data_IF_592341403818
#
_entry.id   IF_592341403818
#
_cell.length_a   1.000
_cell.length_b   1.000
_cell.length_c   1.000
_cell.angle_alpha   90.00
_cell.angle_beta   90.00
_cell.angle_gamma   90.00
#
_symmetry.space_group_name_H-M   'P 1'
#
loop_
_entity.id
_entity.type
_entity.pdbx_description
1 polymer ?
#
# COMPACT_ATOMS: atom_id res chain seq x y z
N UNK A 1 21.84 -10.04 -14.67
CA UNK A 1 20.56 -9.28 -14.28
C UNK A 1 19.70 -8.86 -13.39
N UNK A 2 19.88 -9.60 -12.28
CA UNK A 2 19.32 -9.02 -11.08
C UNK A 2 20.46 -8.38 -10.74
N UNK A 3 21.71 -8.45 -10.95
CA UNK A 3 23.13 -6.84 -10.43
C UNK A 3 23.17 -5.99 -10.80
N UNK A 4 22.26 -6.01 -11.69
CA UNK A 4 22.09 -4.71 -12.94
C UNK A 4 21.10 -3.72 -12.12
N UNK A 5 19.83 -4.69 -11.85
CA UNK A 5 18.57 -4.17 -11.87
C UNK A 5 18.86 -3.13 -10.05
N UNK A 6 19.37 -4.03 -9.19
CA UNK A 6 19.69 -3.56 -7.86
C UNK A 6 20.53 -1.96 -7.93
N UNK A 7 21.40 -2.10 -8.91
CA UNK A 7 22.60 -1.05 -9.19
C UNK A 7 21.98 0.42 -9.42
N UNK A 8 20.37 -0.19 -10.93
CA UNK A 8 19.88 1.06 -11.08
C UNK A 8 18.93 1.24 -10.35
N UNK A 9 18.70 0.98 -8.94
CA UNK A 9 17.47 1.45 -7.98
C UNK A 9 18.63 2.78 -6.72
N UNK A 10 19.71 1.77 -6.91
CA UNK A 10 20.33 3.02 -6.16
C UNK A 10 21.29 3.74 -6.86
N UNK A 11 21.70 3.70 -8.04
CA UNK A 11 21.81 4.62 -8.77
C UNK A 11 20.93 5.90 -8.78
N UNK A 12 19.62 5.54 -8.74
CA UNK A 12 18.55 6.68 -9.07
C UNK A 12 17.94 7.33 -7.94
N UNK A 13 17.54 5.87 -6.78
CA UNK A 13 17.28 6.51 -5.44
C UNK A 13 18.13 7.33 -4.37
N UNK A 14 19.66 6.80 -4.66
CA UNK A 14 20.60 7.54 -3.96
C UNK A 14 20.64 9.17 -3.43
N UNK A 15 20.53 9.82 -2.55
CA UNK A 15 20.24 11.09 -2.15
C UNK A 15 19.13 11.61 -1.97
N UNK A 16 18.50 10.60 -2.94
CA UNK A 16 17.19 11.76 -3.12
C UNK A 16 16.18 11.74 -1.78
N UNK A 17 15.86 13.19 -2.30
CA UNK A 17 14.65 13.37 -0.69
C UNK A 17 13.37 13.02 -1.63
N UNK A 18 12.60 12.05 -0.23
CA UNK A 18 11.50 11.80 -0.59
C UNK A 18 10.70 11.65 0.70
N UNK A 19 9.53 12.27 0.60
CA UNK A 19 8.40 12.64 1.83
C UNK A 19 7.30 11.59 1.89
N UNK A 20 7.24 10.70 2.50
CA UNK A 20 5.84 9.99 2.81
C UNK A 20 5.21 10.29 3.68
N UNK A 21 3.78 10.55 3.02
CA UNK A 21 2.87 10.52 3.95
C UNK A 21 2.24 9.25 3.98
N UNK A 22 1.72 9.05 5.84
CA UNK A 22 1.60 7.68 5.99
C UNK A 22 2.60 6.72 6.21
N UNK A 23 3.92 7.06 6.24
CA UNK A 23 4.77 6.70 6.61
C UNK A 23 5.10 5.63 7.85
N UNK A 24 4.52 5.35 9.06
CA UNK A 24 4.14 4.82 10.18
C UNK A 24 3.76 3.53 9.51
N UNK A 25 2.70 3.77 8.83
CA UNK A 25 1.53 2.57 8.24
C UNK A 25 2.77 1.43 8.04
N UNK A 26 1.62 0.32 7.59
CA UNK A 26 1.92 -0.81 6.78
C UNK A 26 2.91 -0.93 5.90
N UNK A 27 2.13 -0.18 4.54
CA UNK A 27 3.07 -0.27 3.51
C UNK A 27 4.36 1.37 3.66
N UNK A 28 4.00 2.02 4.53
CA UNK A 28 5.15 2.91 4.32
C UNK A 28 5.89 2.52 5.62
N UNK A 29 5.73 1.60 6.32
CA UNK A 29 7.10 1.86 6.96
C UNK A 29 7.85 0.44 6.14
N UNK A 30 7.80 -0.31 5.53
CA UNK A 30 7.80 -1.44 4.40
C UNK A 30 8.97 -0.77 3.16
N UNK A 31 8.04 0.21 3.05
CA UNK A 31 8.89 1.16 1.74
C UNK A 31 9.76 2.45 2.13
N UNK A 32 9.39 3.17 3.55
CA UNK A 32 10.84 3.99 4.74
C UNK A 32 12.27 2.86 4.16
N UNK A 33 11.89 2.01 4.84
CA UNK A 33 12.89 0.45 5.29
C UNK A 33 13.95 0.33 3.80
N UNK A 34 12.78 -0.03 2.90
CA UNK A 34 13.43 -0.34 1.22
C UNK A 34 14.48 0.66 0.58
N UNK A 35 13.31 2.58 0.55
CA UNK A 35 14.04 3.52 0.18
C UNK A 35 15.32 3.59 1.07
N UNK A 36 15.56 3.57 2.05
CA UNK A 36 16.62 3.77 2.77
C UNK A 36 17.79 2.31 2.35
N UNK A 37 17.53 1.66 2.40
CA UNK A 37 18.69 0.52 1.76
C UNK A 37 19.39 0.87 0.44
N UNK A 38 18.37 1.90 -0.46
CA UNK A 38 18.94 2.11 -1.75
C UNK A 38 19.59 3.54 -1.39
N UNK A 39 19.47 4.08 -0.13
CA UNK A 39 20.61 5.29 0.42
C UNK A 39 19.70 6.48 -0.12
N UNK A 40 18.42 6.19 0.57
CA UNK A 40 17.73 7.60 -0.31
C UNK A 40 16.86 8.33 1.17
N UNK A 41 17.21 9.47 1.38
CA UNK A 41 16.59 10.55 2.51
C UNK A 41 15.34 10.61 2.52
N UNK A 42 14.67 10.04 3.80
CA UNK A 42 13.45 9.94 3.97
C UNK A 42 12.70 10.91 5.19
N UNK A 43 11.77 11.59 4.22
CA UNK A 43 11.46 12.46 5.66
C UNK A 43 9.58 11.78 5.63
N UNK A 44 9.22 11.00 6.68
CA UNK A 44 8.29 10.95 7.52
C UNK A 44 7.19 11.89 8.03
N UNK A 45 5.45 11.67 7.44
CA UNK A 45 4.46 12.42 7.63
C UNK A 45 3.29 11.60 7.70
N UNK A 46 2.97 11.72 9.20
CA UNK A 46 2.36 10.19 9.89
C UNK A 46 2.04 10.27 11.15
N UNK A 47 0.58 9.74 11.49
CA UNK A 47 -0.11 9.89 12.72
C UNK A 47 1.15 8.56 13.31
N UNK A 48 1.23 8.42 14.99
CA UNK A 48 1.52 7.47 15.55
C UNK A 48 0.74 6.13 15.52
N UNK A 49 1.60 5.32 15.26
CA UNK A 49 0.46 3.78 15.30
C UNK A 49 0.09 3.04 16.87
N UNK A 50 -1.03 2.89 17.04
CA UNK A 50 -1.39 2.11 18.00
C UNK A 50 -0.94 0.67 18.83
N UNK A 51 -0.76 0.29 17.98
CA UNK A 51 0.18 -1.38 18.18
C UNK A 51 1.48 -1.30 18.16
N UNK A 52 2.41 -1.74 19.14
CA UNK A 52 4.03 -1.43 19.28
C UNK A 52 4.20 -2.83 18.49
N UNK A 53 3.50 -3.74 17.53
CA UNK A 53 3.72 -4.67 16.58
C UNK A 53 4.08 -3.88 15.30
N UNK A 54 3.84 -2.73 14.91
CA UNK A 54 4.49 -2.07 13.80
C UNK A 54 5.86 -1.96 13.69
N UNK A 55 6.50 -2.04 12.00
CA UNK A 55 7.36 -1.76 12.34
C UNK A 55 8.55 -0.54 12.71
N UNK A 56 7.54 0.46 12.49
CA UNK A 56 7.85 2.20 13.32
C UNK A 56 7.75 2.15 14.33
N UNK A 57 6.98 1.25 14.84
CA UNK A 57 7.31 1.43 16.76
C UNK A 57 8.36 0.58 17.13
N UNK A 58 9.23 -0.07 16.62
CA UNK A 58 10.47 -0.27 16.80
C UNK A 58 11.57 0.83 17.22
N UNK A 59 12.41 -0.03 18.12
CA UNK A 59 13.45 1.48 18.42
C UNK A 59 14.34 1.91 17.28
N UNK A 60 15.16 0.99 16.39
CA UNK A 60 15.93 1.19 15.61
C UNK A 60 15.01 1.76 13.90
N UNK A 61 13.62 1.91 14.52
CA UNK A 61 13.12 2.73 13.32
C UNK A 61 12.40 4.04 13.89
N UNK A 62 12.75 4.44 14.96
CA UNK A 62 12.66 5.79 15.21
C UNK A 62 13.81 6.37 15.26
N UNK A 63 14.69 5.75 15.11
CA UNK A 63 16.79 6.12 15.57
C UNK A 63 16.62 6.46 14.04
N UNK A 64 16.23 5.75 13.33
CA UNK A 64 16.52 6.11 11.39
C UNK A 64 15.68 6.80 10.80
N UNK A 65 14.87 7.16 11.23
CA UNK A 65 13.96 7.72 10.31
C UNK A 65 13.23 9.04 11.15
N UNK A 66 13.75 10.45 10.38
CA UNK A 66 12.30 11.56 10.72
C UNK A 66 11.36 11.71 10.61
N UNK A 67 10.27 11.30 11.93
CA UNK A 67 8.98 11.77 11.43
C UNK A 67 7.98 12.85 12.12
N UNK A 68 7.45 13.22 11.28
CA UNK A 68 6.55 14.68 11.89
C UNK A 68 5.26 14.19 11.71
N UNK A 69 5.27 13.84 13.14
CA UNK A 69 3.36 13.64 13.30
C UNK A 69 2.72 14.84 13.12
N UNK A 70 2.07 14.11 12.56
CA UNK A 70 0.84 15.39 11.96
C UNK A 70 -0.19 14.72 11.05
N UNK A 71 -1.45 15.04 11.32
CA UNK A 71 -2.66 14.63 10.75
C UNK A 71 -2.68 15.42 9.01
N UNK A 72 -2.35 14.64 7.69
CA UNK A 72 -2.71 15.19 6.65
C UNK A 72 -4.29 16.16 6.48
N UNK A 73 -5.04 16.30 7.29
CA UNK A 73 -5.92 17.41 7.48
C UNK A 73 -5.14 18.47 7.68
N UNK A 74 -4.38 18.41 8.35
CA UNK A 74 -4.25 19.75 9.08
C UNK A 74 -2.47 20.42 8.67
N UNK A 75 -2.05 20.07 7.31
CA UNK A 75 -0.54 20.20 7.04
C UNK A 75 -0.30 21.65 6.86
N UNK A 76 -0.77 22.37 6.96
CA UNK A 76 -0.21 24.10 7.27
C UNK A 76 0.10 24.13 8.08
N UNK A 77 0.11 23.13 9.36
CA UNK A 77 1.08 23.87 10.82
C UNK A 77 2.59 22.74 10.30
N UNK A 78 2.82 22.05 9.21
CA UNK A 78 4.12 21.76 8.87
C UNK A 78 4.45 22.21 7.09
N UNK A 79 4.02 22.84 7.12
CA UNK A 79 3.90 22.91 5.73
C UNK A 79 5.38 23.78 5.14
N UNK A 80 6.16 24.81 5.81
CA UNK A 80 7.47 25.63 5.86
C UNK A 80 8.26 23.92 6.18
N UNK A 81 7.83 23.36 7.28
CA UNK A 81 9.36 22.10 7.49
C UNK A 81 9.20 21.33 6.05
N UNK A 82 7.86 20.94 5.75
CA UNK A 82 8.44 20.15 4.08
C UNK A 82 8.75 21.49 3.01
N UNK A 83 8.57 21.79 2.82
CA UNK A 83 8.96 23.21 1.56
C UNK A 83 10.60 23.17 1.83
N UNK A 84 11.13 23.14 3.09
CA UNK A 84 12.44 23.49 3.49
C UNK A 84 13.17 22.16 3.23
N UNK A 85 12.78 21.04 3.71
CA UNK A 85 13.18 19.50 3.56
C UNK A 85 13.49 19.40 1.90
N UNK A 86 12.79 20.21 1.11
CA UNK A 86 12.83 20.49 -0.65
C UNK A 86 12.61 18.85 -0.88
N UNK A 87 11.84 18.18 -0.61
CA UNK A 87 11.41 16.93 -1.84
C UNK A 87 11.37 16.76 -2.93
N UNK A 88 12.36 15.79 -3.26
CA UNK A 88 12.05 15.48 -5.10
C UNK A 88 11.06 14.56 -5.73
N UNK A 89 10.67 13.92 -4.73
CA UNK A 89 9.41 12.51 -4.81
C UNK A 89 8.93 12.99 -3.67
N UNK A 90 7.23 12.50 -3.64
CA UNK A 90 6.12 12.83 -2.56
C UNK A 90 5.50 11.17 -2.67
N UNK A 91 5.14 10.21 -2.00
CA UNK A 91 4.40 9.35 -1.75
C UNK A 91 3.30 9.31 -0.91
N UNK A 92 2.17 9.21 -1.32
CA UNK A 92 0.80 9.33 -0.82
C UNK A 92 0.57 8.35 -0.12
N UNK A 93 0.18 7.37 0.79
CA UNK A 93 0.19 6.46 1.52
C UNK A 93 -0.51 6.29 2.47
N UNK A 94 -1.23 7.93 2.91
CA UNK A 94 -2.19 8.10 4.21
C UNK A 94 -3.01 8.30 4.05
N UNK A 95 -4.23 7.59 4.35
CA UNK A 95 -5.62 6.73 4.26
C UNK A 95 -6.56 6.51 5.04
N UNK A 96 -7.51 6.69 5.10
CA UNK A 96 -7.97 5.62 6.27
C UNK A 96 -8.86 4.43 5.38
N UNK A 97 -8.09 3.27 5.32
CA UNK A 97 -8.08 1.97 4.74
C UNK A 97 -9.36 1.23 4.74
N UNK A 98 -9.86 1.17 5.92
CA UNK A 98 -10.78 0.08 6.31
C UNK A 98 -12.26 0.31 5.99
N UNK A 99 -12.74 -0.40 5.04
CA UNK A 99 -14.13 -0.66 4.87
C UNK A 99 -15.29 -0.13 6.13
N UNK A 100 -14.86 -0.93 6.99
CA UNK A 100 -15.56 -0.95 8.03
C UNK A 100 -16.01 0.73 8.70
N UNK A 101 -14.71 0.72 8.80
CA UNK A 101 -14.60 1.88 9.26
C UNK A 101 -15.16 3.68 8.48
N UNK A 102 -15.37 3.31 7.16
CA UNK A 102 -15.85 3.92 6.10
C UNK A 102 -17.65 4.24 6.86
N UNK A 103 -18.09 2.88 7.16
CA UNK A 103 -19.61 2.82 7.39
C UNK A 103 -19.94 3.79 8.52
N UNK A 104 -19.08 3.52 9.97
CA UNK A 104 -19.15 3.58 10.98
C UNK A 104 -18.74 5.78 11.18
N UNK A 105 -17.86 6.24 9.85
CA UNK A 105 -17.15 7.12 10.29
C UNK A 105 -16.94 8.18 9.14
N UNK A 106 -18.47 7.89 8.42
CA UNK A 106 -17.93 8.30 6.68
C UNK A 106 -17.97 9.33 7.01
N UNK A 107 -17.82 10.64 7.30
CA UNK A 107 -17.33 12.00 7.32
C UNK A 107 -15.77 11.73 7.37
N UNK A 108 -14.93 11.28 8.73
CA UNK A 108 -13.49 11.16 8.64
C UNK A 108 -12.95 10.04 7.64
N UNK A 109 -13.71 9.70 7.21
CA UNK A 109 -12.91 8.91 6.11
C UNK A 109 -13.03 10.10 4.81
N UNK A 110 -14.26 10.58 4.81
CA UNK A 110 -14.29 11.41 3.48
C UNK A 110 -12.85 12.85 3.74
N UNK A 111 -13.09 13.18 4.81
CA UNK A 111 -11.65 14.23 5.18
C UNK A 111 -10.48 13.56 4.88
N UNK A 112 -10.47 12.65 5.33
CA UNK A 112 -8.99 12.27 5.30
C UNK A 112 -8.74 11.68 4.04
N UNK A 113 -9.45 10.39 3.33
CA UNK A 113 -9.43 10.30 1.87
C UNK A 113 -8.94 11.22 0.97
N UNK A 114 -10.24 12.38 1.02
CA UNK A 114 -10.33 13.71 0.31
C UNK A 114 -9.64 14.84 0.88
N UNK A 115 -10.03 15.30 1.39
CA UNK A 115 -9.38 16.75 1.83
C UNK A 115 -7.89 16.91 2.02
N UNK A 116 -7.27 15.45 2.89
CA UNK A 116 -6.30 15.53 2.85
C UNK A 116 -5.60 15.15 1.36
N UNK A 117 -5.83 14.62 0.89
CA UNK A 117 -5.14 14.10 -0.79
C UNK A 117 -5.29 15.69 -1.08
N UNK A 118 -5.95 16.49 -1.14
CA UNK A 118 -6.29 18.03 -1.66
C UNK A 118 -5.16 18.73 -1.19
N UNK A 119 -5.21 18.58 0.22
CA UNK A 119 -4.12 19.26 0.86
C UNK A 119 -2.85 18.98 0.25
N UNK A 120 -2.73 17.67 0.28
CA UNK A 120 -1.05 17.23 -0.24
C UNK A 120 -0.67 17.99 -2.02
N UNK A 121 -1.54 17.51 -2.60
CA UNK A 121 -1.76 18.33 -3.86
C UNK A 121 -1.58 19.85 -4.25
N UNK A 122 -2.04 20.87 -2.88
CA UNK A 122 -2.11 21.75 -2.89
C UNK A 122 -0.88 22.21 -2.77
N UNK A 123 -0.37 21.68 -1.33
CA UNK A 123 1.20 22.04 -0.54
C UNK A 123 2.22 21.20 -1.99
N UNK A 124 2.08 20.37 -2.74
CA UNK A 124 2.82 19.81 -4.06
C UNK A 124 3.32 21.00 -4.74
N UNK A 125 2.45 22.25 -5.39
CA UNK A 125 2.22 22.90 -6.03
C UNK A 125 3.40 24.11 -5.77
N UNK A 126 3.56 24.50 -4.33
CA UNK A 126 4.17 25.23 -3.69
C UNK A 126 5.83 24.46 -3.81
N UNK A 127 6.05 23.05 -4.15
CA UNK A 127 7.44 23.01 -4.02
C UNK A 127 8.37 22.88 -5.48
N UNK A 128 9.42 23.77 -5.52
CA UNK A 128 9.51 23.41 -7.07
C UNK A 128 11.06 22.85 -7.11
N UNK A 129 11.36 22.00 -5.86
CA UNK A 129 12.32 20.61 -6.61
C UNK A 129 11.46 19.83 -6.53
N UNK A 130 10.07 19.33 -6.53
CA UNK A 130 9.45 18.10 -7.15
C UNK A 130 9.06 17.46 -8.07
N UNK A 131 9.57 16.66 -8.63
CA UNK A 131 9.38 16.16 -9.74
C UNK A 131 8.66 14.98 -9.95
N UNK A 132 8.04 14.40 -8.88
CA UNK A 132 7.41 13.01 -9.09
C UNK A 132 6.14 12.77 -7.85
N UNK A 133 5.22 12.76 -7.84
CA UNK A 133 3.98 12.48 -6.97
C UNK A 133 3.64 10.94 -6.83
N UNK A 134 3.65 9.94 -6.26
CA UNK A 134 2.67 8.51 -6.06
C UNK A 134 1.68 8.52 -5.25
N UNK A 135 0.22 8.86 -5.72
CA UNK A 135 -1.09 8.43 -5.16
C UNK A 135 -1.33 7.11 -4.98
N UNK A 136 -1.28 6.30 -3.70
CA UNK A 136 -2.06 5.08 -3.28
C UNK A 136 -3.02 4.84 -3.36
N UNK A 137 -4.01 4.13 -4.45
CA UNK A 137 -5.44 4.43 -4.14
C UNK A 137 -6.03 2.94 -3.93
N UNK A 138 -6.88 2.41 -4.47
CA UNK A 138 -7.14 0.73 -4.52
C UNK A 138 -8.21 0.49 -5.53
N UNK A 139 -8.09 -1.21 -5.69
CA UNK A 139 -9.08 -1.69 -6.55
C UNK A 139 -10.18 -1.26 -6.02
N UNK A 140 -11.08 -0.70 -5.01
CA UNK A 140 -12.10 -0.52 -5.32
C UNK A 140 -12.65 0.87 -5.42
N UNK A 141 -11.71 1.62 -6.16
CA UNK A 141 -12.42 2.69 -7.45
C UNK A 141 -13.20 2.69 -7.94
N UNK A 142 -13.22 1.01 -8.44
CA UNK A 142 -14.24 0.86 -9.77
C UNK A 142 -16.09 1.05 -9.32
N UNK A 143 -16.62 1.49 -10.47
CA UNK A 143 -17.67 1.17 -10.61
C UNK A 143 -17.42 -0.62 -10.88
N UNK A 144 -18.12 -1.07 -10.18
CA UNK A 144 -17.76 -3.15 -10.10
C UNK A 144 -19.28 -3.23 -10.61
N UNK A 145 -19.51 -3.38 -11.63
CA UNK A 145 -20.13 -4.37 -12.36
C UNK A 145 -20.04 -5.51 -12.62
N UNK A 146 -20.15 -6.92 -11.38
CA UNK A 146 -19.98 -8.05 -11.55
C UNK A 146 -19.36 -8.88 -12.66
N UNK A 147 -18.65 -9.62 -11.80
CA UNK A 147 -17.65 -10.69 -12.76
C UNK A 147 -16.19 -10.47 -13.90
N UNK A 148 -16.45 -9.04 -14.31
CA UNK A 148 -15.44 -8.30 -15.61
C UNK A 148 -14.09 -8.34 -14.74
N UNK A 149 -13.41 -8.34 -15.62
CA UNK A 149 -11.71 -8.18 -15.38
C UNK A 149 -12.03 -6.71 -15.44
N UNK A 150 -11.19 -5.62 -14.36
CA UNK A 150 -11.47 -4.23 -14.49
C UNK A 150 -9.98 -3.60 -14.94
N UNK A 151 -10.05 -2.82 -16.14
CA UNK A 151 -8.76 -2.54 -16.16
C UNK A 151 -8.65 -0.80 -15.77
N UNK A 152 -7.30 -0.04 -15.86
CA UNK A 152 -7.03 1.24 -15.83
C UNK A 152 -8.20 2.03 -16.34
N UNK A 153 -8.57 1.88 -17.20
CA UNK A 153 -10.19 2.13 -18.15
C UNK A 153 -11.21 2.36 -17.76
N UNK A 154 -11.74 1.37 -17.24
CA UNK A 154 -12.80 0.97 -16.14
C UNK A 154 -13.40 2.27 -15.32
N UNK A 155 -14.44 2.34 -15.61
CA UNK A 155 -15.74 2.95 -14.93
C UNK A 155 -15.26 3.39 -13.62
N UNK A 156 -15.30 4.87 -12.95
CA UNK A 156 -14.90 4.68 -11.45
C UNK A 156 -16.07 5.07 -10.65
N UNK A 157 -16.24 4.62 -9.31
CA UNK A 157 -17.26 4.67 -8.81
C UNK A 157 -17.50 3.80 -7.34
N UNK A 158 -17.90 4.29 -6.22
CA UNK A 158 -18.00 3.40 -5.22
C UNK A 158 -19.65 3.94 -4.79
N UNK A 159 -20.36 2.83 -4.37
CA UNK A 159 -21.61 2.39 -3.67
C UNK A 159 -21.64 2.60 -1.92
N UNK A 160 -19.62 2.48 -1.14
CA UNK A 160 -20.17 3.00 -0.02
C UNK A 160 -18.65 4.26 0.23
N UNK A 161 -18.81 4.33 1.20
CA UNK A 161 -18.16 5.59 1.62
C UNK A 161 -16.32 5.57 1.23
N UNK A 162 -15.90 4.59 1.88
CA UNK A 162 -14.65 4.16 1.64
C UNK A 162 -14.37 3.92 0.01
N UNK A 163 -15.20 3.13 -0.78
CA UNK A 163 -14.79 2.99 -2.41
C UNK A 163 -15.01 4.48 -2.91
N UNK A 164 -16.00 5.15 -2.63
CA UNK A 164 -16.58 6.69 -2.80
C UNK A 164 -15.39 7.29 -3.04
N UNK A 165 -14.36 7.79 -1.07
CA UNK A 165 -13.91 8.42 -0.83
C UNK A 165 -12.31 8.12 -2.06
N UNK A 166 -12.40 6.64 -2.29
CA UNK A 166 -11.04 6.51 -3.55
C UNK A 166 -10.88 6.41 -4.65
N UNK A 167 -12.28 6.79 -4.87
CA UNK A 167 -12.61 7.01 -6.74
C UNK A 167 -11.97 8.89 -6.53
N UNK A 168 -13.27 9.29 -5.53
CA UNK A 168 -12.68 10.56 -5.57
C UNK A 168 -11.26 11.01 -5.55
N UNK A 169 -10.38 10.48 -4.54
CA UNK A 169 -8.99 10.64 -4.94
C UNK A 169 -8.28 10.75 -5.69
N UNK A 170 -9.03 9.35 -6.53
CA UNK A 170 -8.15 9.12 -8.13
C UNK A 170 -8.70 10.10 -9.00
N UNK A 171 -10.05 10.35 -8.61
CA UNK A 171 -10.51 11.71 -9.81
C UNK A 171 -9.95 12.58 -9.94
N UNK A 172 -9.45 13.58 -8.41
CA UNK A 172 -8.66 14.61 -8.05
C UNK A 172 -7.36 14.69 -8.50
N UNK A 173 -6.60 13.49 -7.80
CA UNK A 173 -5.00 13.27 -8.66
C UNK A 173 -5.14 13.23 -10.01
N UNK A 174 -6.01 12.78 -10.82
CA UNK A 174 -6.36 12.83 -12.41
C UNK A 174 -6.32 14.68 -12.83
N UNK A 175 -7.23 15.10 -12.23
CA UNK A 175 -7.72 16.54 -12.85
C UNK A 175 -6.77 17.90 -11.97
N UNK A 176 -6.00 17.51 -10.76
CA UNK A 176 -4.82 18.23 -9.97
C UNK A 176 -3.54 17.76 -11.62
N UNK A 177 -3.37 16.68 -11.68
CA UNK A 177 -2.50 16.25 -12.90
C UNK A 177 -2.55 17.04 -14.12
N UNK A 178 -3.68 17.46 -14.38
CA UNK A 178 -4.02 18.21 -16.05
C UNK A 178 -3.81 19.36 -15.30
N UNK A 179 -4.87 19.95 -14.30
CA UNK A 179 -4.94 21.55 -14.42
C UNK A 179 -3.38 21.92 -13.85
N UNK A 180 -2.88 21.78 -13.05
CA UNK A 180 -1.87 22.23 -12.22
C UNK A 180 -0.63 21.54 -11.85
N UNK A 181 -0.30 20.16 -12.03
CA UNK A 181 1.02 19.81 -11.70
C UNK A 181 1.08 18.95 -13.18
N UNK A 182 0.98 19.38 -14.49
CA UNK A 182 1.57 19.00 -15.92
C UNK A 182 3.28 18.67 -16.15
N UNK A 183 3.77 19.91 -15.25
CA UNK A 183 5.12 19.55 -15.53
C UNK A 183 6.01 18.44 -14.31
N UNK A 184 4.76 17.98 -13.38
CA UNK A 184 5.26 17.21 -12.15
C UNK A 184 4.43 15.89 -12.50
N UNK A 185 5.15 14.46 -12.63
CA UNK A 185 4.68 13.53 -12.59
C UNK A 185 3.73 12.91 -11.62
N UNK A 186 2.40 12.86 -11.85
CA UNK A 186 1.23 12.26 -10.67
C UNK A 186 1.22 10.68 -11.41
N UNK A 187 1.63 9.77 -10.71
CA UNK A 187 1.38 8.35 -10.59
C UNK A 187 0.35 8.00 -9.49
N UNK A 188 -0.19 7.09 -10.20
CA UNK A 188 -1.41 6.50 -8.78
C UNK A 188 -1.29 5.17 -9.35
N UNK A 189 -1.29 4.46 -8.21
CA UNK A 189 -1.64 3.14 -8.15
C UNK A 189 -2.78 2.40 -7.42
N UNK A 190 -3.37 1.64 -8.14
CA UNK A 190 -4.60 1.15 -7.77
C UNK A 190 -4.18 -0.26 -6.95
N UNK A 191 -3.94 -0.96 -6.15
CA UNK A 191 -3.52 -2.50 -5.51
C UNK A 191 -4.72 -2.86 -5.21
N UNK A 192 -4.87 -4.16 -5.52
CA UNK A 192 -5.95 -5.25 -4.59
C UNK A 192 -5.07 -5.28 -3.01
N UNK A 193 -6.07 -6.69 -2.83
CA UNK A 193 -5.51 -6.45 -1.24
C UNK A 193 -3.89 -6.63 -1.09
N UNK A 194 -3.22 -5.91 -0.35
CA UNK A 194 -2.42 -6.52 0.19
C UNK A 194 -1.63 -7.34 1.33
N UNK A 195 -0.98 -8.05 1.14
CA UNK A 195 -1.18 -9.18 2.18
C UNK A 195 0.67 -8.75 2.31
N UNK A 196 1.86 -9.08 4.03
CA UNK A 196 2.93 -9.21 4.62
C UNK A 196 2.64 -9.01 5.86
N UNK A 197 3.47 -8.71 6.68
CA UNK A 197 4.19 -8.79 7.77
C UNK A 197 4.05 -7.45 8.10
N UNK A 198 3.40 -7.44 9.76
CA UNK A 198 3.73 -6.06 10.14
C UNK A 198 2.06 -5.39 9.73
N UNK A 199 0.87 -5.88 9.02
CA UNK A 199 0.13 -5.10 8.84
C UNK A 199 -1.12 -5.57 10.02
N UNK A 200 -0.91 -4.53 11.23
CA UNK A 200 -2.20 -4.90 12.18
C UNK A 200 -3.31 -4.22 12.53
N UNK A 201 -3.98 -4.22 10.87
CA UNK A 201 -5.36 -3.53 10.94
C UNK A 201 -6.60 -4.33 11.32
N UNK A 202 -7.35 -4.28 12.01
CA UNK A 202 -8.54 -4.99 11.99
C UNK A 202 -9.31 -5.52 10.76
N UNK A 203 -10.31 -6.32 10.89
CA UNK A 203 -10.87 -6.63 9.65
C UNK A 203 -10.10 -6.82 8.11
N UNK A 204 -8.91 -7.00 8.56
CA UNK A 204 -8.05 -7.81 7.20
C UNK A 204 -7.92 -8.85 7.54
N UNK A 205 -8.23 -10.16 6.91
CA UNK A 205 -8.51 -12.06 6.85
C UNK A 205 -7.43 -12.04 7.56
N UNK A 206 -5.80 -11.74 6.85
CA UNK A 206 -4.72 -12.70 6.88
C UNK A 206 -4.23 -11.60 8.78
N UNK A 207 -3.77 -10.57 9.02
CA UNK A 207 -3.97 -10.11 10.54
C UNK A 207 -5.16 -10.68 11.45
N UNK A 208 -6.40 -10.53 11.30
CA UNK A 208 -7.11 -11.35 12.15
C UNK A 208 -7.27 -12.98 12.47
N UNK A 209 -6.50 -13.57 11.45
CA UNK A 209 -6.03 -15.14 11.25
C UNK A 209 -5.15 -14.98 12.27
N UNK A 210 -4.00 -14.44 12.06
CA UNK A 210 -2.92 -13.88 13.30
C UNK A 210 -3.29 -13.52 14.87
N UNK A 211 -4.14 -12.86 14.92
CA UNK A 211 -4.59 -12.55 16.16
C UNK A 211 -5.79 -13.28 16.58
N UNK A 212 -6.26 -14.44 15.92
CA UNK A 212 -7.41 -15.25 16.98
C UNK A 212 -6.16 -16.31 17.21
N UNK A 213 -4.81 -16.48 16.41
CA UNK A 213 -3.79 -17.72 16.60
C UNK A 213 -2.83 -17.26 17.69
N UNK A 214 -2.99 -16.31 18.49
CA UNK A 214 -2.13 -15.79 18.79
C UNK A 214 -2.67 -15.40 20.35
N UNK A 215 -4.20 -14.70 20.23
CA UNK A 215 -5.10 -14.84 21.32
C UNK A 215 -5.79 -15.99 21.59
N UNK A 216 -5.72 -17.31 21.32
CA UNK A 216 -6.69 -18.44 21.03
C UNK A 216 -8.34 -17.71 20.92
N UNK A 217 -8.43 -17.31 20.09
CA UNK A 217 -9.68 -16.57 19.72
C UNK A 217 -10.07 -17.15 18.61
N UNK A 218 -11.59 -17.61 18.50
CA UNK A 218 -12.19 -18.00 17.43
C UNK A 218 -12.45 -16.74 16.56
N UNK A 219 -11.79 -17.33 15.45
CA UNK A 219 -11.61 -16.19 14.23
C UNK A 219 -13.65 -16.13 13.48
N UNK A 220 -13.54 -14.98 13.23
CA UNK A 220 -14.63 -14.25 12.69
C UNK A 220 -14.58 -14.06 11.66
N UNK A 221 -15.61 -14.86 10.43
CA UNK A 221 -15.54 -14.31 9.04
C UNK A 221 -17.01 -13.89 7.81
N UNK A 222 -17.01 -12.98 7.80
CA UNK A 222 -18.18 -12.60 7.18
C UNK A 222 -18.53 -12.99 5.69
N UNK A 223 -17.00 -13.69 4.83
CA UNK A 223 -17.43 -13.46 3.14
C UNK A 223 -16.58 -14.48 3.17
N UNK A 224 -16.59 -16.17 3.62
CA UNK A 224 -15.35 -16.93 2.93
C UNK A 224 -15.23 -17.33 1.64
N UNK A 225 -16.33 -16.77 0.71
CA UNK A 225 -16.09 -17.11 -0.65
C UNK A 225 -15.32 -15.80 -1.15
N UNK A 226 -16.01 -14.63 -0.68
CA UNK A 226 -15.25 -13.34 -1.72
C UNK A 226 -14.25 -13.99 -2.25
N UNK A 227 -13.90 -13.21 -3.09
CA UNK A 227 -12.22 -13.31 -3.90
C UNK A 227 -11.87 -11.41 -3.80
N UNK A 228 -10.22 -12.26 -3.86
CA UNK A 228 -9.58 -10.80 -3.96
C UNK A 228 -8.35 -11.28 -4.97
N UNK A 229 -7.76 -9.86 -5.41
CA UNK A 229 -6.20 -9.88 -5.83
C UNK A 229 -5.74 -9.51 -4.87
N UNK A 230 -4.98 -11.12 -4.05
CA UNK A 230 -4.04 -10.69 -3.10
C UNK A 230 -2.36 -10.90 -3.87
N UNK A 231 -1.70 -9.49 -3.09
CA UNK A 231 -1.05 -8.93 -3.89
C UNK A 231 0.71 -9.11 -2.11
N UNK A 232 1.57 -9.31 -2.45
CA UNK A 232 2.73 -9.36 -1.32
C UNK A 232 2.95 -8.07 -1.53
N UNK A 233 3.85 -7.87 -0.09
CA UNK A 233 4.04 -5.79 0.02
C UNK A 233 5.26 -6.07 -1.16
N UNK A 234 6.05 -6.89 -0.87
CA UNK A 234 7.61 -7.03 -1.65
C UNK A 234 7.31 -6.58 -3.08
N UNK A 235 6.22 -7.60 -3.50
CA UNK A 235 6.03 -6.51 -5.51
C UNK A 235 5.33 -5.80 -5.70
N UNK A 236 4.23 -4.69 -4.39
CA UNK A 236 3.92 -3.18 -4.42
C UNK A 236 5.36 -2.50 -3.86
N UNK A 237 5.85 -3.20 -3.44
CA UNK A 237 7.37 -2.02 -3.22
C UNK A 237 8.17 -1.94 -4.51
N UNK A 238 8.12 -3.66 -5.11
CA UNK A 238 9.13 -3.55 -6.22
C UNK A 238 8.23 -2.67 -7.64
N UNK A 239 6.83 -2.56 -7.85
CA UNK A 239 6.31 -1.85 -8.51
C UNK A 239 6.24 -0.41 -8.03
N UNK A 240 6.18 0.16 -6.70
CA UNK A 240 6.68 1.63 -6.49
C UNK A 240 8.31 1.97 -7.66
N UNK A 241 9.38 1.14 -7.11
CA UNK A 241 10.52 1.42 -7.08
C UNK A 241 10.64 1.35 -8.47
N UNK A 242 10.13 0.63 -9.28
CA UNK A 242 9.79 0.77 -11.12
C UNK A 242 9.77 2.17 -11.50
N UNK A 243 8.35 1.99 -10.76
CA UNK A 243 7.77 3.65 -11.21
C UNK A 243 8.73 4.92 -10.58
N UNK A 244 9.51 4.78 -9.50
CA UNK A 244 10.16 5.52 -8.90
C UNK A 244 11.60 6.09 -9.83
N UNK A 245 11.48 4.89 -10.33
CA UNK A 245 13.63 5.31 -11.23
C UNK A 245 12.78 5.16 -13.00
N UNK A 246 11.59 4.84 -13.06
CA UNK A 246 11.40 5.52 -14.59
C UNK A 246 11.55 6.63 -15.25
N UNK A 247 12.46 7.15 -16.15
CA UNK A 247 12.34 8.63 -16.52
C UNK A 247 11.77 8.33 -17.55
N UNK A 248 11.60 7.63 -18.44
CA UNK A 248 11.29 8.20 -19.47
C UNK A 248 9.33 8.11 -19.74
N UNK A 249 8.73 8.67 -19.01
CA UNK A 249 7.31 8.90 -19.30
C UNK A 249 7.37 9.39 -20.74
N UNK A 250 6.22 9.41 -21.27
CA UNK A 250 5.69 10.04 -22.26
C UNK A 250 4.78 11.17 -21.57
N UNK A 251 5.04 12.22 -23.31
CA UNK A 251 4.16 13.50 -22.30
C UNK A 251 2.85 13.32 -22.61
N UNK A 252 2.01 13.64 -21.86
CA UNK A 252 0.54 13.58 -21.64
C UNK A 252 0.20 11.74 -21.25
N UNK A 253 0.89 11.25 -20.88
CA UNK A 253 0.88 9.57 -20.43
C UNK A 253 0.15 9.50 -19.42
N UNK A 254 -1.37 8.81 -19.79
CA UNK A 254 -1.82 8.30 -18.24
C UNK A 254 -0.81 7.16 -17.17
N UNK A 255 -0.28 7.97 -16.36
CA UNK A 255 0.31 6.98 -15.40
C UNK A 255 -0.57 6.81 -14.28
N UNK A 256 -1.62 5.77 -14.83
CA UNK A 256 -2.44 4.90 -13.69
C UNK A 256 -2.27 3.73 -13.73
N UNK A 257 -1.69 2.58 -12.78
CA UNK A 257 -1.44 0.91 -13.03
C UNK A 257 -2.02 0.51 -12.14
N UNK A 258 -2.75 -0.41 -12.77
CA UNK A 258 -3.49 -1.48 -11.35
C UNK A 258 -2.23 -2.68 -11.41
N UNK A 259 -2.19 -2.83 -9.71
CA UNK A 259 -1.25 -4.07 -8.96
C UNK A 259 -2.44 -5.20 -8.99
N UNK A 260 -2.11 -6.43 -9.56
CA UNK A 260 -2.68 -7.63 -9.08
C UNK A 260 -1.87 -8.86 -9.62
N UNK A 261 -2.05 -9.84 -9.02
CA UNK A 261 -1.51 -10.82 -9.90
C UNK A 261 -1.76 -11.37 -10.71
N UNK A 262 -0.89 -12.07 -11.63
CA UNK A 262 -1.43 -12.66 -12.70
C UNK A 262 -2.04 -14.19 -12.60
N UNK A 263 -3.56 -14.34 -12.45
CA UNK A 263 -4.35 -15.45 -12.03
C UNK A 263 -5.13 -15.88 -13.15
N UNK A 264 -4.96 -16.82 -13.24
CA UNK A 264 -6.04 -17.77 -14.20
C UNK A 264 -7.45 -18.12 -13.49
N UNK A 265 -7.45 -18.20 -11.98
CA UNK A 265 -8.36 -18.16 -10.91
C UNK A 265 -8.51 -17.25 -10.00
N UNK A 266 -9.54 -16.71 -10.02
CA UNK A 266 -9.84 -15.82 -8.19
C UNK A 266 -9.65 -16.90 -7.68
N UNK A 267 -8.73 -15.98 -6.25
CA UNK A 267 -8.44 -16.66 -5.27
C UNK A 267 -9.55 -16.06 -3.74
N UNK A 268 -10.22 -17.12 -3.02
CA UNK A 268 -11.18 -17.38 -2.17
C UNK A 268 -10.58 -17.09 -0.69
N UNK A 269 -11.22 -15.90 0.22
CA UNK A 269 -10.73 -16.16 1.27
C UNK A 269 -10.69 -18.02 2.18
N UNK A 270 -11.59 -18.51 1.68
CA UNK A 270 -11.42 -20.33 2.11
C UNK A 270 -10.05 -20.60 1.62
N UNK A 271 -9.66 -20.60 0.54
CA UNK A 271 -8.57 -20.69 -0.30
C UNK A 271 -7.17 -20.19 1.03
N UNK A 272 -7.48 -19.26 1.15
CA UNK A 272 -6.20 -18.13 1.73
C UNK A 272 -6.31 -19.15 3.23
N UNK A 273 -7.66 -19.27 3.92
CA UNK A 273 -7.08 -20.14 4.85
C UNK A 273 -6.86 -21.27 4.96
N UNK A 274 -7.17 -22.18 4.02
CA UNK A 274 -6.22 -23.44 3.53
C UNK A 274 -5.16 -23.58 3.12
N UNK A 275 -4.29 -22.53 2.38
CA UNK A 275 -2.59 -22.55 2.33
C UNK A 275 -2.47 -22.11 3.35
N UNK A 276 -2.69 -21.47 4.76
CA UNK A 276 -2.23 -21.11 5.98
C UNK A 276 -2.51 -22.26 6.53
N UNK A 277 -3.21 -22.82 6.59
CA UNK A 277 -3.44 -24.09 7.94
C UNK A 277 -2.32 -25.21 7.24
N UNK A 278 -2.21 -25.53 5.68
CA UNK A 278 -1.36 -26.17 4.80
C UNK A 278 0.18 -26.16 5.50
N UNK A 279 0.18 -25.10 5.21
CA UNK A 279 2.08 -24.57 4.74
C UNK A 279 2.42 -23.34 5.95
N UNK A 280 1.72 -23.11 6.92
CA UNK A 280 2.71 -22.20 7.93
C UNK A 280 2.38 -22.97 9.46
N UNK A 281 2.82 -22.33 10.49
CA UNK A 281 2.70 -22.76 11.94
C UNK A 281 1.13 -23.05 12.40
N UNK A 282 0.60 -22.00 11.88
CA UNK A 282 -0.93 -22.07 12.16
C UNK A 282 -1.57 -23.28 11.49
N UNK A 283 -1.87 -24.25 12.29
CA UNK A 283 -2.29 -25.51 11.67
C UNK A 283 -3.67 -25.14 12.10
N UNK A 284 -4.40 -24.91 12.68
CA UNK A 284 -6.09 -24.62 13.31
C UNK A 284 -6.46 -23.62 13.88
N UNK A 285 -7.31 -23.09 13.96
CA UNK A 285 -8.33 -22.26 14.11
C UNK A 285 -10.07 -22.62 14.60
N UNK A 286 -10.38 -22.32 15.44
CA UNK A 286 -11.95 -22.25 15.41
C UNK A 286 -12.45 -21.27 14.74
N UNK A 287 -13.13 -21.18 13.58
CA UNK A 287 -13.78 -20.49 12.35
C UNK A 287 -15.37 -20.20 12.73
N UNK A 288 -15.81 -19.21 13.22
CA UNK A 288 -17.36 -18.67 13.19
C UNK A 288 -17.20 -18.07 11.83
N UNK A 289 -18.80 -18.32 10.36
CA UNK A 289 -18.80 -17.62 10.13
C UNK A 289 -19.80 -16.29 10.68
N UNK A 290 -20.10 -15.28 10.45
CA UNK A 290 -20.92 -14.55 10.56
C UNK A 290 -21.20 -13.52 9.63
N UNK A 291 -23.09 -13.17 10.23
CA UNK A 291 -23.20 -12.15 9.21
C UNK A 291 -23.34 -10.76 8.92
N UNK A 292 -22.74 -10.31 7.59
CA UNK A 292 -22.16 -8.97 7.79
C UNK A 292 -23.64 -8.09 7.64
N UNK A 293 -24.00 -7.06 7.56
CA UNK A 293 -24.48 -6.10 7.43
C UNK A 293 -24.40 -5.23 6.57
N UNK A 294 -23.06 -4.86 6.07
CA UNK A 294 -22.04 -4.54 4.84
C UNK A 294 -22.24 -5.36 3.79
N UNK A 295 -22.96 -4.66 2.76
CA UNK A 295 -22.98 -5.74 1.42
C UNK A 295 -21.20 -5.35 0.48
N UNK A 296 -20.37 -6.38 1.36
CA UNK A 296 -19.14 -6.39 0.76
C UNK A 296 -19.04 -6.64 -0.63
N UNK A 297 -18.92 -5.97 -2.04
CA UNK A 297 -18.74 -7.26 -3.25
C UNK A 297 -17.34 -8.40 -3.30
N UNK A 298 -18.77 -9.14 -3.87
CA UNK A 298 -18.23 -10.74 -3.42
C UNK A 298 -16.99 -10.76 -4.47
N UNK A 299 -16.92 -10.25 -5.59
CA UNK A 299 -15.51 -10.26 -6.53
C UNK A 299 -14.85 -9.29 -6.89
N UNK A 300 -14.13 -9.31 -6.58
CA UNK A 300 -13.30 -7.81 -7.78
C UNK A 300 -12.23 -8.44 -8.33
N UNK A 301 -11.89 -8.16 -9.34
CA UNK A 301 -10.93 -9.06 -10.05
C UNK A 301 -10.14 -7.23 -10.92
N UNK A 302 -9.23 -6.86 -10.97
CA UNK A 302 -8.26 -5.90 -11.48
C UNK A 302 -7.27 -6.29 -12.49
N UNK A 303 -6.96 -6.03 -13.53
CA UNK A 303 -5.90 -6.57 -14.81
C UNK A 303 -4.63 -5.84 -14.60
N UNK A 304 -3.44 -6.15 -14.48
CA UNK A 304 -2.29 -5.76 -14.14
C UNK A 304 -1.33 -5.89 -15.77
N UNK A 305 -2.17 -5.83 -16.45
CA UNK A 305 -1.13 -6.17 -18.25
C UNK A 305 -0.83 -4.62 -18.46
N UNK A 306 -1.34 -3.59 -18.29
CA UNK A 306 -0.66 -2.26 -18.20
C UNK A 306 0.68 -2.37 -17.77
N UNK A 307 0.67 -2.84 -16.25
CA UNK A 307 2.04 -2.60 -15.20
C UNK A 307 3.06 -3.74 -15.97
N UNK A 308 2.18 -4.50 -16.54
CA UNK A 308 3.40 -5.40 -17.43
C UNK A 308 4.14 -5.16 -18.05
N UNK A 309 3.19 -4.35 -19.28
CA UNK A 309 3.40 -4.32 -20.95
C UNK A 309 5.03 -3.00 -20.44
N UNK A 310 4.12 -1.79 -19.87
CA UNK A 310 4.89 -0.85 -19.61
C UNK A 310 6.23 -0.41 -18.74
N UNK A 311 5.94 -1.04 -17.49
CA UNK A 311 6.89 -1.59 -16.72
C UNK A 311 7.68 -2.56 -16.42
N UNK A 312 7.08 -4.03 -16.94
CA UNK A 312 7.71 -5.31 -16.84
C UNK A 312 7.38 -5.47 -15.38
N UNK A 313 6.34 -5.41 -14.69
CA UNK A 313 5.87 -5.57 -14.05
C UNK A 313 5.04 -6.62 -13.36
N UNK A 314 5.37 -7.61 -12.31
CA UNK A 314 4.99 -9.19 -12.44
C UNK A 314 4.91 -9.28 -10.87
N UNK A 315 3.90 -9.83 -10.62
CA UNK A 315 4.61 -10.50 -8.76
C UNK A 315 5.35 -11.61 -9.27
N UNK A 316 6.25 -11.57 -7.81
CA UNK A 316 7.44 -12.35 -7.98
C UNK A 316 7.42 -13.82 -6.87
N UNK A 317 6.54 -13.16 -5.91
CA UNK A 317 5.81 -14.06 -5.11
C UNK A 317 4.48 -14.54 -5.26
N UNK A 318 4.46 -16.34 -5.79
CA UNK A 318 3.07 -16.99 -5.95
C UNK A 318 2.64 -17.00 -4.20
N UNK A 319 1.38 -17.50 -4.38
CA UNK A 319 0.39 -17.22 -3.16
C UNK A 319 1.04 -17.66 -2.09
N UNK A 320 1.91 -18.77 -1.76
CA UNK A 320 1.71 -20.09 -1.17
C UNK A 320 2.89 -19.14 -0.24
N UNK A 321 3.92 -18.69 -0.50
CA UNK A 321 5.17 -18.39 -0.50
C UNK A 321 5.14 -16.63 0.09
N UNK A 322 4.30 -16.21 -0.63
CA UNK A 322 3.79 -15.51 0.59
C UNK A 322 3.01 -15.00 1.54
N UNK A 323 2.18 -16.15 1.58
CA UNK A 323 1.74 -16.39 2.50
C UNK A 323 2.67 -16.50 3.83
N UNK A 324 3.71 -17.89 3.60
CA UNK A 324 4.79 -18.13 4.24
C UNK A 324 5.59 -17.37 4.97
N UNK A 325 5.89 -16.26 4.35
CA UNK A 325 6.64 -14.94 4.73
C UNK A 325 5.70 -14.19 5.39
N UNK A 326 4.43 -14.07 5.01
CA UNK A 326 3.90 -13.06 6.28
C UNK A 326 3.93 -13.84 7.43
N UNK A 327 3.13 -15.23 7.48
CA UNK A 327 2.83 -15.42 8.84
C UNK A 327 4.19 -15.68 9.63
N UNK A 328 5.29 -16.26 9.49
CA UNK A 328 6.51 -16.24 10.02
C UNK A 328 6.79 -14.93 10.42
N UNK A 329 6.86 -13.74 9.94
CA UNK A 329 6.89 -12.69 10.23
C UNK A 329 6.15 -12.03 11.63
N UNK A 330 5.07 -12.57 11.38
CA UNK A 330 3.82 -12.07 12.72
C UNK A 330 4.50 -12.68 13.89
N UNK A 331 4.71 -14.03 13.45
CA UNK A 331 5.19 -15.30 14.81
C UNK A 331 6.84 -14.50 15.60
N UNK A 332 7.03 -13.49 15.10
CA UNK A 332 8.73 -12.86 15.48
C UNK A 332 8.33 -12.52 17.15
N UNK A 333 9.19 -12.76 17.98
CA UNK A 333 9.55 -11.65 18.81
C UNK A 333 9.84 -10.04 18.51
N UNK A 334 9.40 -8.84 19.33
CA UNK A 334 9.19 -7.74 18.91
C UNK A 334 11.07 -7.28 19.10
N UNK A 335 11.40 -7.59 19.52
CA UNK A 335 13.02 -6.94 19.18
C UNK A 335 13.61 -7.84 17.73
N UNK A 336 12.85 -8.95 17.14
CA UNK A 336 13.13 -9.40 16.06
C UNK A 336 12.39 -8.84 14.68
N UNK A 337 11.69 -7.87 15.28
CA UNK A 337 10.92 -7.71 13.75
C UNK A 337 11.70 -6.53 12.96
N UNK A 338 12.65 -5.36 13.27
CA UNK A 338 13.18 -4.61 12.77
C UNK A 338 14.47 -5.37 11.33
N UNK A 339 15.27 -5.94 12.00
CA UNK A 339 16.30 -6.96 11.53
C UNK A 339 15.61 -8.19 10.39
N UNK A 340 14.51 -8.60 11.16
CA UNK A 340 14.17 -9.56 9.71
C UNK A 340 13.41 -9.06 9.07
N UNK A 341 12.65 -7.59 8.82
CA UNK A 341 12.29 -6.73 7.79
C UNK A 341 13.30 -6.04 6.61
N UNK A 342 14.63 -5.87 7.43
CA UNK A 342 15.77 -5.49 7.14
C UNK A 342 16.19 -6.94 6.35
N UNK A 343 16.66 -8.36 6.53
CA UNK A 343 16.81 -8.98 6.27
C UNK A 343 15.77 -9.60 5.04
N UNK A 344 14.38 -9.64 5.04
CA UNK A 344 13.74 -9.97 3.99
C UNK A 344 13.69 -8.82 2.73
N UNK A 345 13.96 -7.47 2.72
CA UNK A 345 14.23 -6.48 2.20
C UNK A 345 15.38 -7.15 1.09
N UNK A 346 16.51 -7.18 1.76
CA UNK A 346 17.53 -7.69 0.99
C UNK A 346 17.25 -8.81 0.55
N UNK A 347 16.77 -9.67 0.95
CA UNK A 347 16.82 -11.23 -0.28
C UNK A 347 15.65 -10.86 -1.39
N UNK A 348 15.08 -9.93 -0.79
CA UNK A 348 13.75 -9.69 -2.14
C UNK A 348 14.67 -8.86 -3.30
N UNK A 349 15.52 -8.19 -3.19
CA UNK A 349 15.65 -7.04 -3.73
C UNK A 349 17.18 -7.20 -4.02
N UNK A 350 18.07 -7.39 -2.93
CA UNK A 350 19.36 -7.24 -2.75
C UNK A 350 20.21 -8.26 -3.41
N UNK A 351 19.44 -9.64 -3.23
CA UNK A 351 20.38 -10.95 -3.25
C UNK A 351 20.36 -11.83 -4.09
N UNK A 352 19.05 -11.75 -4.89
CA UNK A 352 18.41 -12.37 -6.00
C UNK A 352 19.56 -11.69 -7.82
#
# INVERSE_FOLDING_TARGET
MENMVNNIYEKYLKNKKILIFGHSGFVGSWLALTLSSFKSNVLGVSLKMPNQNYISNTKEFKKNFKTINCNIKNLDKIETKIIKFKPEIIIHLASQPIVNEGFKNPLSTYETNIIGTIKILELSRKISTLKKILVFTSDKVYLNNDKKILTEDSKLGGLDPYSASKSSQDLISQSYNFSFLNKKKIIILRSGNIIGGGDWANNRIVPDIVRSYLYNKTLKIRSINSTRPWVHIFDVLNAILLLLTKTNFKKNQNLIFNLSPKIKKQISVKKILKLVFTHTNIKELKVKSIKSDINEKKYLHISSKKALKELGWTTKLDLKNALILTINFYLLNKNKIYVEAIKQIKDFFLLR
#
